data_IF_026940511869
#
_entry.id   IF_026940511869
#
_cell.length_a   1.000
_cell.length_b   1.000
_cell.length_c   1.000
_cell.angle_alpha   90.00
_cell.angle_beta   90.00
_cell.angle_gamma   90.00
#
_symmetry.space_group_name_H-M   'P 1'
#
loop_
_entity.id
_entity.type
_entity.pdbx_description
1 polymer ?
#
# COMPACT_ATOMS: atom_id res chain seq x y z
N UNK A 1 -8.38 7.90 -14.57
CA UNK A 1 -9.70 8.33 -13.31
C UNK A 1 -8.95 9.96 -12.65
N UNK A 2 -10.40 10.18 -12.66
CA UNK A 2 -10.58 11.61 -12.03
C UNK A 2 -10.34 11.53 -10.51
N UNK A 3 -10.29 10.58 -9.81
CA UNK A 3 -10.58 10.80 -8.32
C UNK A 3 -9.30 9.80 -7.77
N UNK A 4 -8.03 10.06 -8.13
CA UNK A 4 -7.20 8.78 -7.31
C UNK A 4 -6.95 9.81 -6.05
N UNK A 5 -7.36 8.89 -4.61
CA UNK A 5 -6.93 9.48 -3.36
C UNK A 5 -5.40 9.91 -3.30
N UNK A 6 -4.62 10.20 -4.00
CA UNK A 6 -3.27 10.54 -4.37
C UNK A 6 -3.52 12.22 -4.68
N UNK A 7 -4.65 12.69 -5.93
CA UNK A 7 -4.21 13.42 -5.98
C UNK A 7 -5.27 14.80 -5.35
N UNK A 8 -6.07 13.94 -4.54
CA UNK A 8 -7.06 14.31 -3.54
C UNK A 8 -6.10 14.95 -2.34
N UNK A 9 -5.24 13.93 -1.55
CA UNK A 9 -4.16 14.58 -0.76
C UNK A 9 -2.94 15.40 -1.31
N UNK A 10 -2.82 16.10 -2.74
CA UNK A 10 -2.07 16.64 -2.86
C UNK A 10 -2.81 17.92 -3.13
N UNK A 11 -3.70 18.37 -3.59
CA UNK A 11 -4.73 19.20 -3.38
C UNK A 11 -4.78 20.12 -2.14
N UNK A 12 -4.94 19.02 -1.41
CA UNK A 12 -5.31 19.18 0.25
C UNK A 12 -4.29 19.96 0.49
N UNK A 13 -2.96 18.91 0.60
CA UNK A 13 -1.72 19.31 1.24
C UNK A 13 -1.37 21.06 0.88
N UNK A 14 -1.61 20.80 -0.52
CA UNK A 14 -0.69 22.24 -1.30
C UNK A 14 -1.63 23.87 -0.54
N UNK A 15 -2.64 23.31 0.19
CA UNK A 15 -3.63 24.25 1.06
C UNK A 15 -2.94 24.22 2.48
N UNK A 16 -2.40 22.83 3.07
CA UNK A 16 -2.19 23.22 4.54
C UNK A 16 -3.53 22.17 5.20
N UNK A 17 -4.57 21.56 4.38
CA UNK A 17 -5.25 20.81 4.65
C UNK A 17 -5.15 19.47 4.75
N UNK A 18 -6.36 18.61 5.49
CA UNK A 18 -6.81 17.01 5.08
C UNK A 18 -7.97 17.15 4.62
N UNK A 19 -8.25 16.00 2.92
CA UNK A 19 -9.45 16.20 2.46
C UNK A 19 -10.21 15.29 3.61
N UNK A 20 -11.57 15.62 3.02
CA UNK A 20 -12.77 15.54 4.06
C UNK A 20 -12.82 13.98 4.08
N UNK A 21 -13.09 13.31 2.91
CA UNK A 21 -13.23 12.19 2.31
C UNK A 21 -12.17 11.03 2.87
N UNK A 22 -11.00 11.75 3.37
CA UNK A 22 -10.32 10.49 3.11
C UNK A 22 -9.78 10.39 4.54
N UNK A 23 -9.52 9.13 5.30
CA UNK A 23 -8.67 9.25 6.59
C UNK A 23 -7.12 10.09 6.96
N UNK A 24 -7.06 10.42 7.62
CA UNK A 24 -5.93 11.12 7.83
C UNK A 24 -4.85 10.29 8.12
N UNK A 25 -3.52 11.09 7.77
CA UNK A 25 -2.42 10.34 8.01
C UNK A 25 -1.72 10.84 9.36
N UNK A 26 -1.46 10.31 10.10
CA UNK A 26 -1.71 10.92 11.93
C UNK A 26 -0.38 10.19 12.02
N UNK A 27 0.80 9.84 11.38
CA UNK A 27 1.93 10.01 11.55
C UNK A 27 2.61 8.38 11.98
N UNK A 28 3.88 8.38 12.35
CA UNK A 28 4.11 6.59 13.30
C UNK A 28 2.74 6.48 13.92
N UNK A 29 2.99 5.43 14.74
CA UNK A 29 2.33 5.16 15.71
C UNK A 29 2.46 5.36 17.21
N UNK A 30 1.95 5.77 17.80
CA UNK A 30 1.79 6.68 19.76
C UNK A 30 1.06 6.13 20.70
N UNK A 31 0.84 6.20 21.71
CA UNK A 31 0.41 5.77 22.66
C UNK A 31 -1.26 6.44 22.42
N UNK A 32 -1.14 7.65 22.34
CA UNK A 32 -2.70 8.21 22.08
C UNK A 32 -2.83 8.48 20.73
N UNK A 33 -3.90 7.26 20.02
CA UNK A 33 -4.10 6.89 18.48
C UNK A 33 -5.01 7.74 18.21
N UNK A 34 -5.35 8.99 17.47
CA UNK A 34 -6.20 9.51 17.25
C UNK A 34 -6.49 9.09 15.91
N UNK A 35 -7.95 8.87 15.30
CA UNK A 35 -8.70 7.70 14.50
C UNK A 35 -7.95 8.39 13.29
N UNK A 36 -7.44 7.59 12.55
CA UNK A 36 -6.26 7.53 11.19
C UNK A 36 -5.65 6.57 10.98
N UNK A 37 -4.98 7.07 9.98
CA UNK A 37 -4.20 6.18 9.01
C UNK A 37 -1.97 6.09 9.75
N UNK A 38 -2.25 5.19 10.54
CA UNK A 38 -0.55 4.80 11.27
C UNK A 38 0.52 5.80 10.67
N UNK A 39 0.71 6.06 9.52
CA UNK A 39 1.64 6.47 8.84
C UNK A 39 2.09 8.04 8.12
N UNK A 40 3.20 8.63 7.69
CA UNK A 40 3.53 9.87 7.46
C UNK A 40 3.07 9.64 5.94
N UNK A 41 2.20 11.08 5.54
CA UNK A 41 1.77 11.81 4.44
C UNK A 41 3.09 12.27 3.91
N UNK A 42 4.20 12.53 4.51
CA UNK A 42 5.66 12.40 3.51
C UNK A 42 5.60 11.11 2.95
N UNK A 43 6.52 10.51 3.83
CA UNK A 43 6.73 9.15 3.22
C UNK A 43 5.73 8.32 2.36
N UNK A 44 4.58 8.83 2.27
CA UNK A 44 3.38 8.04 1.57
C UNK A 44 3.61 8.81 -0.24
N UNK A 45 3.42 9.78 0.11
CA UNK A 45 3.86 10.88 -0.85
C UNK A 45 5.39 10.53 -1.91
N UNK A 46 6.70 10.34 -0.65
CA UNK A 46 7.58 9.77 -1.50
C UNK A 46 7.70 8.66 -2.07
N UNK A 47 7.15 7.77 -1.01
CA UNK A 47 6.76 6.42 -2.07
C UNK A 47 6.05 5.73 -3.02
N UNK A 48 5.48 6.68 -3.33
CA UNK A 48 4.38 6.98 -4.46
C UNK A 48 4.98 7.56 -5.89
N UNK A 49 5.78 8.64 -5.89
CA UNK A 49 6.47 9.47 -6.37
C UNK A 49 7.80 8.25 -7.44
N UNK A 50 8.63 7.25 -5.86
CA UNK A 50 9.81 6.52 -6.40
C UNK A 50 8.56 5.05 -7.16
N UNK A 51 7.73 5.02 -6.62
CA UNK A 51 7.42 3.63 -7.22
C UNK A 51 6.62 4.09 -8.46
N UNK A 52 6.25 4.99 -8.70
CA UNK A 52 5.67 5.70 -10.36
C UNK A 52 7.09 6.02 -11.20
N UNK A 53 8.52 6.44 -10.42
CA UNK A 53 9.46 6.52 -11.47
C UNK A 53 10.36 4.71 -11.93
N UNK A 54 9.99 4.08 -11.33
CA UNK A 54 10.08 2.80 -11.53
C UNK A 54 9.36 1.79 -12.24
N UNK A 55 8.51 2.60 -12.68
CA UNK A 55 7.77 1.49 -13.36
C UNK A 55 7.20 2.17 -14.81
N UNK A 56 7.77 3.59 -14.73
CA UNK A 56 7.91 4.28 -16.17
C UNK A 56 9.23 3.77 -16.62
N UNK A 57 9.56 2.84 -17.82
CA UNK A 57 9.99 2.25 -18.81
C UNK A 57 10.85 3.27 -19.66
N UNK A 58 10.55 4.78 -19.25
CA UNK A 58 11.75 6.12 -20.16
C UNK A 58 12.67 6.27 -19.09
N UNK A 59 12.31 5.78 -17.53
CA UNK A 59 13.62 6.21 -16.62
C UNK A 59 13.66 5.03 -15.89
N UNK A 60 15.39 5.07 -16.03
CA UNK A 60 15.96 3.58 -14.66
C UNK A 60 15.88 4.78 -13.73
N UNK A 61 14.49 4.72 -13.07
CA UNK A 61 14.35 5.01 -11.58
C UNK A 61 14.91 3.92 -10.49
N UNK A 62 15.28 4.26 -9.35
CA UNK A 62 15.88 3.48 -7.97
C UNK A 62 14.93 3.99 -7.07
N UNK A 63 14.37 2.72 -6.45
CA UNK A 63 14.16 3.33 -4.97
C UNK A 63 14.76 4.14 -4.38
N UNK A 64 14.64 5.63 -4.25
CA UNK A 64 15.54 6.01 -2.50
C UNK A 64 15.65 5.12 -1.52
N UNK A 65 17.11 5.85 -0.78
CA UNK A 65 17.36 4.74 0.39
C UNK A 65 16.31 5.14 1.25
N UNK A 66 15.47 6.22 1.25
CA UNK A 66 14.24 6.33 1.73
C UNK A 66 13.06 5.13 1.78
N UNK A 67 12.64 5.10 0.74
CA UNK A 67 11.72 4.20 0.70
C UNK A 67 11.65 3.12 0.67
N UNK A 68 12.95 2.60 0.40
CA UNK A 68 13.49 1.37 0.75
C UNK A 68 14.39 0.65 2.18
N UNK A 69 14.15 2.23 2.95
CA UNK A 69 14.09 1.78 4.64
C UNK A 69 12.38 1.78 4.78
N UNK A 70 11.59 2.46 4.42
CA UNK A 70 10.41 2.01 4.74
C UNK A 70 9.42 1.10 4.03
N UNK A 71 10.02 0.05 2.87
CA UNK A 71 9.55 -0.62 2.71
C UNK A 71 10.44 -1.96 3.44
N UNK A 72 11.34 -2.28 4.09
CA UNK A 72 12.05 -2.54 5.56
C UNK A 72 10.85 -2.26 6.48
N UNK A 73 10.66 -1.37 6.92
CA UNK A 73 9.99 -1.08 8.05
C UNK A 73 8.26 -1.82 8.14
N UNK A 74 7.75 -1.36 7.12
CA UNK A 74 6.68 -2.33 6.21
C UNK A 74 6.49 -4.30 6.65
N UNK A 75 8.24 -4.47 6.53
CA UNK A 75 8.18 -5.51 6.32
C UNK A 75 7.51 -5.88 5.13
N UNK A 76 7.90 -5.14 3.63
CA UNK A 76 7.49 -5.71 2.52
C UNK A 76 9.06 -5.80 1.50
N UNK A 77 9.08 -7.13 0.94
CA UNK A 77 10.23 -6.84 0.33
C UNK A 77 9.89 -6.28 -1.56
N UNK A 78 11.05 -5.43 -2.08
CA UNK A 78 10.97 -4.98 -2.51
C UNK A 78 10.71 -5.30 -4.17
N UNK A 79 10.82 -6.63 -4.89
CA UNK A 79 10.35 -7.05 -5.67
C UNK A 79 9.08 -7.38 -5.33
N UNK A 80 8.64 -7.66 -4.09
CA UNK A 80 7.24 -8.18 -4.05
C UNK A 80 6.09 -6.73 -4.03
N UNK A 81 6.75 -5.43 -3.39
CA UNK A 81 6.34 -4.25 -3.96
C UNK A 81 6.19 -3.71 -5.09
N UNK A 82 7.16 -4.15 -6.19
CA UNK A 82 6.99 -3.91 -7.19
C UNK A 82 5.64 -4.67 -8.20
N UNK A 83 6.22 -5.97 -8.19
CA UNK A 83 4.71 -6.72 -8.34
C UNK A 83 3.76 -6.57 -8.03
N UNK A 84 3.17 -6.17 -6.86
CA UNK A 84 1.76 -5.82 -6.01
C UNK A 84 1.42 -4.53 -6.95
N UNK A 85 2.02 -3.51 -6.54
CA UNK A 85 1.66 -2.42 -7.56
C UNK A 85 1.80 -2.11 -8.84
N UNK A 86 1.90 -3.20 -10.03
CA UNK A 86 2.32 -3.38 -11.16
C UNK A 86 0.97 -4.22 -11.58
N UNK A 87 1.45 -5.27 -11.04
CA UNK A 87 0.32 -6.48 -11.25
C UNK A 87 -0.87 -6.54 -10.13
N UNK A 88 -1.38 -5.86 -9.47
CA UNK A 88 -2.46 -6.19 -8.45
C UNK A 88 -3.58 -6.61 -9.14
N UNK A 89 -4.00 -5.90 -9.65
CA UNK A 89 -5.53 -6.29 -10.73
C UNK A 89 -5.31 -7.42 -11.44
N UNK A 90 -4.46 -8.58 -11.59
CA UNK A 90 -3.81 -9.48 -12.16
C UNK A 90 -3.70 -10.66 -10.90
N UNK A 91 -3.09 -10.45 -9.96
CA UNK A 91 -2.45 -11.35 -9.05
C UNK A 91 -4.13 -11.63 -8.29
N UNK A 92 -4.89 -10.18 -8.30
CA UNK A 92 -6.48 -10.62 -6.99
C UNK A 92 -7.29 -9.91 -8.30
N UNK A 93 -8.60 -10.33 -7.83
CA UNK A 93 -9.76 -10.41 -7.96
C UNK A 93 -10.91 -10.59 -7.27
N UNK A 94 -10.51 -10.50 -5.83
CA UNK A 94 -11.34 -10.63 -4.63
C UNK A 94 -10.44 -9.81 -3.41
N UNK A 95 -10.91 -11.13 -2.50
CA UNK A 95 -10.15 -10.87 -0.99
C UNK A 95 -8.47 -11.17 -0.79
N UNK A 96 -7.44 -9.91 -0.25
CA UNK A 96 -6.50 -10.17 -0.44
C UNK A 96 -5.45 -9.65 0.69
N UNK A 97 -4.75 -10.78 1.28
CA UNK A 97 -4.27 -10.82 2.30
C UNK A 97 -3.12 -11.80 2.76
N UNK A 98 -2.26 -11.99 4.20
CA UNK A 98 -2.18 -13.31 3.82
C UNK A 98 -2.88 -14.56 4.01
N UNK A 99 -1.90 -15.53 4.18
CA UNK A 99 -2.94 -16.88 3.95
C UNK A 99 -3.44 -16.94 5.27
N UNK A 100 -3.29 -16.60 6.62
CA UNK A 100 -4.10 -16.65 7.65
C UNK A 100 -5.36 -15.89 7.10
N UNK A 101 -5.17 -14.83 7.05
CA UNK A 101 -6.30 -13.64 6.83
C UNK A 101 -7.14 -14.48 5.86
N UNK A 102 -7.22 -15.25 4.65
CA UNK A 102 -8.08 -15.17 3.42
C UNK A 102 -8.48 -17.00 3.86
N UNK A 103 -8.04 -17.48 5.39
CA UNK A 103 -8.29 -18.26 5.78
C UNK A 103 -9.58 -17.88 6.57
N UNK A 104 -9.26 -17.35 7.54
CA UNK A 104 -10.47 -16.40 8.56
C UNK A 104 -11.39 -16.17 7.92
N UNK A 105 -11.05 -15.05 6.58
CA UNK A 105 -12.03 -14.44 5.61
C UNK A 105 -13.05 -15.38 4.99
N UNK A 106 -12.41 -16.93 4.58
CA UNK A 106 -13.44 -17.78 4.48
C UNK A 106 -14.27 -18.72 5.18
N UNK A 107 -13.81 -18.95 6.33
CA UNK A 107 -14.38 -19.45 7.35
C UNK A 107 -15.29 -18.23 7.80
N UNK A 108 -15.23 -17.33 8.01
CA UNK A 108 -16.34 -16.32 8.46
C UNK A 108 -17.50 -15.77 7.20
N UNK A 109 -17.05 -16.32 6.27
CA UNK A 109 -18.04 -15.88 5.00
C UNK A 109 -18.80 -17.59 4.60
N UNK A 110 -18.47 -18.21 4.84
CA UNK A 110 -18.59 -19.91 4.94
C UNK A 110 -18.20 -20.49 3.20
N UNK A 111 -17.01 -19.63 2.96
CA UNK A 111 -16.75 -20.09 1.34
C UNK A 111 -15.80 -21.12 1.25
N UNK A 112 -15.83 -22.38 0.49
CA UNK A 112 -15.28 -23.65 0.44
C UNK A 112 -13.78 -23.20 -0.24
N UNK A 113 -13.40 -22.30 -1.03
CA UNK A 113 -12.06 -22.02 -1.49
C UNK A 113 -11.28 -20.63 -1.58
N UNK A 114 -10.17 -20.75 -0.39
CA UNK A 114 -9.17 -19.72 -0.78
C UNK A 114 -8.47 -19.25 -2.13
N UNK A 115 -9.82 -18.16 -3.23
CA UNK A 115 -9.61 -17.56 -3.75
C UNK A 115 -7.95 -17.65 -4.20
N UNK A 116 -7.07 -17.23 -4.87
CA UNK A 116 -5.91 -16.48 -4.83
C UNK A 116 -4.79 -16.84 -3.74
N UNK A 117 -5.16 -17.75 -3.37
CA UNK A 117 -3.82 -18.07 -1.94
C UNK A 117 -2.90 -18.39 -2.97
N UNK A 118 -2.72 -18.53 -3.34
CA UNK A 118 -0.58 -18.19 -4.18
C UNK A 118 -0.08 -16.66 -4.43
N UNK A 119 -1.65 -15.85 -4.78
CA UNK A 119 -0.89 -14.67 -4.83
C UNK A 119 -0.55 -14.47 -3.24
N UNK A 120 -0.92 -14.81 -2.21
CA UNK A 120 -0.05 -14.44 -0.98
C UNK A 120 0.65 -14.47 -0.36
N UNK A 121 1.57 -15.38 -1.26
CA UNK A 121 2.98 -15.53 -0.96
C UNK A 121 3.74 -14.13 -0.86
N UNK A 122 3.03 -12.73 -2.13
CA UNK A 122 3.54 -11.64 -2.37
C UNK A 122 3.58 -10.85 -0.92
N UNK A 123 2.85 -11.21 0.22
CA UNK A 123 2.49 -10.30 1.70
C UNK A 123 3.56 -11.13 2.69
N UNK A 124 4.20 -12.11 2.37
CA UNK A 124 5.10 -12.61 2.95
C UNK A 124 6.78 -12.15 2.66
N UNK A 125 7.46 -11.75 3.67
CA UNK A 125 8.91 -11.63 3.98
C UNK A 125 9.64 -12.51 4.42
N UNK A 126 10.56 -13.71 3.56
CA UNK A 126 11.41 -14.27 3.70
C UNK A 126 12.23 -13.95 4.69
#
# INVERSE_FOLDING_TARGET
SDHTSIQLRIRAALKGEQPKNLLPFIGNERENRPNGIAFSLIDYLQLVDDTGRIIRSDKRGSISENSAKLLTRLNIHKDNWLKLTTEFGKLFHGPVGTLQELTDYCEHLEKRRRHFAASCQYFHCN
#
